data_IF_650377206800
#
_entry.id   IF_650377206800
#
_cell.length_a   1.000
_cell.length_b   1.000
_cell.length_c   1.000
_cell.angle_alpha   90.00
_cell.angle_beta   90.00
_cell.angle_gamma   90.00
#
_symmetry.space_group_name_H-M   'P 1'
#
loop_
_entity.id
_entity.type
_entity.pdbx_description
1 polymer ?
#
# COMPACT_ATOMS: atom_id res chain seq x y z
N UNK A 1 34.10 -19.30 -28.48
CA UNK A 1 34.66 -17.94 -27.83
C UNK A 1 34.03 -16.75 -28.84
N UNK A 2 33.13 -16.22 -28.24
CA UNK A 2 32.30 -14.76 -28.39
C UNK A 2 32.43 -14.41 -27.67
N UNK A 3 33.04 -13.11 -27.48
CA UNK A 3 33.19 -12.06 -26.11
C UNK A 3 31.63 -11.16 -26.33
N UNK A 4 30.61 -11.38 -25.44
CA UNK A 4 29.78 -10.81 -25.28
C UNK A 4 30.41 -9.06 -24.82
N UNK A 5 30.25 -7.59 -24.92
CA UNK A 5 30.63 -7.04 -24.51
C UNK A 5 29.09 -6.25 -23.77
N UNK A 6 28.92 -6.18 -22.70
CA UNK A 6 28.25 -5.12 -21.90
C UNK A 6 28.43 -3.67 -22.35
N UNK A 7 27.44 -3.02 -22.91
CA UNK A 7 28.02 -1.55 -22.83
C UNK A 7 26.48 -1.21 -21.53
N UNK A 8 27.36 -0.33 -20.35
CA UNK A 8 26.68 0.23 -19.73
C UNK A 8 26.21 1.37 -20.35
N UNK A 9 24.73 1.48 -20.61
CA UNK A 9 24.26 2.54 -21.14
C UNK A 9 24.15 3.67 -19.80
N UNK A 10 25.07 4.89 -19.42
CA UNK A 10 24.34 5.92 -18.69
C UNK A 10 22.99 6.74 -18.74
N UNK A 11 22.36 5.99 -17.50
CA UNK A 11 21.05 7.07 -17.28
C UNK A 11 21.58 8.31 -16.71
N UNK A 12 20.64 9.33 -17.20
CA UNK A 12 20.47 10.73 -16.84
C UNK A 12 20.64 11.20 -15.47
N UNK A 13 21.21 11.01 -14.88
CA UNK A 13 21.32 11.85 -13.62
C UNK A 13 20.47 13.16 -13.61
N UNK A 14 19.00 13.07 -12.58
CA UNK A 14 18.61 13.96 -12.39
C UNK A 14 19.05 15.10 -12.03
N UNK A 15 19.15 16.07 -12.46
CA UNK A 15 19.66 17.37 -11.59
C UNK A 15 18.77 17.49 -10.49
N UNK A 16 18.93 17.65 -9.31
CA UNK A 16 18.86 18.32 -8.28
C UNK A 16 18.94 19.60 -8.28
N UNK A 17 17.97 20.15 -8.55
CA UNK A 17 18.00 21.82 -8.39
C UNK A 17 17.85 22.24 -7.15
N UNK A 18 18.86 21.89 -5.94
CA UNK A 18 19.08 22.33 -4.83
C UNK A 18 18.67 24.26 -4.61
N UNK A 19 17.84 24.50 -3.94
CA UNK A 19 17.21 25.59 -3.81
C UNK A 19 17.93 25.64 -2.55
N UNK A 20 19.14 26.68 -2.50
CA UNK A 20 20.07 26.26 -1.28
C UNK A 20 18.88 27.53 -0.46
N UNK A 21 18.10 26.43 0.25
CA UNK A 21 17.38 27.38 1.86
C UNK A 21 18.43 27.04 2.85
N UNK A 22 19.04 28.15 3.09
CA UNK A 22 20.18 28.38 4.45
C UNK A 22 19.60 27.40 5.43
N UNK A 23 19.65 26.27 6.01
CA UNK A 23 19.61 25.47 7.20
C UNK A 23 20.21 26.11 8.10
N UNK A 24 19.50 26.85 9.01
CA UNK A 24 20.32 27.43 10.19
C UNK A 24 19.60 25.87 11.35
N UNK A 25 21.01 25.17 11.24
CA UNK A 25 20.90 24.59 12.11
C UNK A 25 20.54 24.45 13.85
N UNK A 26 19.46 24.31 14.18
CA UNK A 26 18.75 24.10 15.55
C UNK A 26 19.90 23.60 15.86
N UNK A 27 20.63 23.94 16.81
CA UNK A 27 22.03 23.48 18.04
C UNK A 27 22.61 24.67 18.65
N UNK A 28 21.96 25.20 19.47
CA UNK A 28 22.37 26.98 20.00
C UNK A 28 22.16 28.00 19.58
N UNK A 29 20.23 28.38 20.20
CA UNK A 29 19.89 29.83 20.87
C UNK A 29 21.12 30.11 21.76
N UNK A 30 22.34 30.44 21.79
CA UNK A 30 23.23 31.19 21.84
C UNK A 30 22.59 32.22 22.21
N UNK A 31 22.51 33.21 23.22
CA UNK A 31 21.77 34.24 23.22
C UNK A 31 22.85 35.11 22.46
N UNK A 32 21.70 35.40 21.00
CA UNK A 32 22.46 36.42 20.25
C UNK A 32 22.50 38.05 20.18
N UNK A 33 23.74 38.00 19.73
CA UNK A 33 23.76 40.23 20.19
C UNK A 33 22.77 40.81 19.41
N UNK A 34 21.73 41.67 19.85
CA UNK A 34 20.91 42.38 20.12
C UNK A 34 21.41 43.34 18.58
N UNK A 35 22.62 43.07 17.64
CA UNK A 35 22.88 44.00 16.84
C UNK A 35 23.12 43.31 15.48
N UNK A 36 22.44 42.04 14.98
CA UNK A 36 22.51 41.78 14.02
C UNK A 36 21.20 41.99 12.77
N UNK A 37 21.30 42.83 12.43
CA UNK A 37 20.64 43.57 11.00
C UNK A 37 20.12 41.99 10.52
N UNK A 38 18.95 41.26 10.91
CA UNK A 38 18.12 40.21 10.45
C UNK A 38 17.46 41.25 9.15
N UNK A 39 17.76 40.66 7.78
CA UNK A 39 17.45 41.31 6.54
C UNK A 39 15.93 40.85 6.24
N UNK A 40 15.03 41.27 7.20
CA UNK A 40 13.71 41.06 6.99
C UNK A 40 13.06 41.76 5.39
N UNK A 41 12.90 40.69 4.75
CA UNK A 41 12.23 40.97 3.66
C UNK A 41 10.67 41.32 3.47
N UNK A 42 10.54 42.86 2.99
CA UNK A 42 9.87 43.27 3.18
C UNK A 42 8.38 43.22 2.17
N UNK A 43 7.79 42.35 1.77
CA UNK A 43 6.87 42.06 0.65
C UNK A 43 5.78 40.73 1.35
N UNK A 44 5.02 40.70 0.49
CA UNK A 44 4.42 39.50 0.73
C UNK A 44 5.37 38.23 0.22
N UNK A 45 5.49 37.75 1.22
CA UNK A 45 6.40 36.63 1.38
C UNK A 45 5.84 35.14 2.06
N UNK A 46 5.94 33.82 1.31
CA UNK A 46 5.84 32.54 1.32
C UNK A 46 6.95 32.37 2.06
N UNK A 47 6.45 31.78 3.43
CA UNK A 47 7.95 30.81 3.78
C UNK A 47 7.59 29.83 4.41
N UNK A 48 8.45 28.76 4.07
CA UNK A 48 7.71 27.26 4.18
C UNK A 48 9.03 26.51 5.15
N UNK A 49 9.58 26.19 5.95
CA UNK A 49 10.65 25.62 6.31
C UNK A 49 9.99 24.47 7.00
N UNK A 50 10.64 23.08 6.90
CA UNK A 50 10.78 21.78 6.80
C UNK A 50 9.53 21.05 6.10
N UNK A 51 8.64 21.54 5.05
CA UNK A 51 7.64 21.21 5.06
C UNK A 51 8.04 19.95 4.01
N UNK A 52 7.08 19.03 3.87
CA UNK A 52 6.95 17.63 3.13
C UNK A 52 6.46 17.81 1.49
N UNK A 53 7.41 17.10 0.73
CA UNK A 53 6.94 17.12 -0.45
C UNK A 53 5.81 16.65 -1.04
N UNK A 54 4.94 17.56 -1.55
CA UNK A 54 4.01 17.03 -2.43
C UNK A 54 3.91 15.21 -3.05
N UNK A 55 3.30 14.29 -3.02
CA UNK A 55 3.57 13.02 -3.66
C UNK A 55 2.21 13.20 -4.85
N UNK A 56 2.61 13.30 -6.33
CA UNK A 56 1.80 13.19 -7.09
C UNK A 56 2.15 12.46 -8.64
N UNK A 57 1.14 12.01 -8.58
CA UNK A 57 0.99 10.52 -9.65
C UNK A 57 -0.26 10.64 -10.47
N UNK A 58 0.09 10.04 -12.20
CA UNK A 58 -0.98 9.76 -12.61
C UNK A 58 -0.64 8.75 -13.30
N UNK A 59 -1.35 8.30 -13.85
CA UNK A 59 -1.49 7.15 -14.74
C UNK A 59 -2.42 5.85 -14.35
N UNK A 60 -1.69 4.67 -14.42
CA UNK A 60 -2.30 3.54 -13.93
C UNK A 60 -0.82 2.43 -13.48
N UNK A 61 -0.71 2.09 -12.35
CA UNK A 61 -0.01 0.92 -11.77
C UNK A 61 -0.98 -0.10 -11.82
N UNK A 62 -0.06 -1.48 -12.46
CA UNK A 62 -0.53 -2.59 -12.53
C UNK A 62 0.37 -3.84 -11.92
N UNK A 63 -0.46 -4.45 -11.43
CA UNK A 63 0.09 -5.82 -10.66
C UNK A 63 -0.49 -7.17 -10.99
N UNK A 64 0.21 -8.09 -12.13
CA UNK A 64 -0.38 -8.97 -12.58
C UNK A 64 0.27 -10.53 -12.48
N UNK A 65 -0.03 -11.27 -11.46
CA UNK A 65 0.72 -12.89 -10.94
C UNK A 65 -0.01 -14.09 -11.40
N UNK A 66 0.75 -14.88 -11.99
CA UNK A 66 -0.04 -16.08 -12.79
C UNK A 66 0.74 -17.33 -12.22
N UNK A 67 0.21 -18.08 -11.42
CA UNK A 67 0.65 -19.01 -10.60
C UNK A 67 -0.28 -20.84 -10.95
N UNK A 68 0.94 -21.27 -11.54
CA UNK A 68 0.53 -22.53 -12.36
C UNK A 68 1.16 -23.86 -11.73
N UNK A 69 0.54 -24.67 -11.29
CA UNK A 69 1.02 -25.78 -10.80
C UNK A 69 -0.35 -27.08 -11.12
N UNK A 70 0.30 -27.91 -12.29
CA UNK A 70 -0.19 -28.64 -12.94
C UNK A 70 0.61 -30.29 -13.38
N UNK A 71 0.97 -30.71 -12.06
CA UNK A 71 1.93 -31.86 -11.99
C UNK A 71 1.12 -33.13 -12.45
N UNK A 72 2.07 -34.26 -13.53
CA UNK A 72 1.67 -35.30 -13.83
C UNK A 72 2.30 -36.45 -13.45
N UNK A 73 1.20 -37.71 -13.13
CA UNK A 73 1.58 -38.81 -12.63
C UNK A 73 0.48 -40.04 -13.60
N UNK A 74 1.81 -41.11 -14.17
CA UNK A 74 0.60 -41.98 -14.42
C UNK A 74 1.21 -43.56 -15.17
N UNK A 75 1.00 -44.32 -14.52
CA UNK A 75 1.14 -45.76 -14.13
C UNK A 75 0.43 -46.56 -15.44
N UNK A 76 1.12 -47.63 -16.02
CA UNK A 76 0.73 -48.90 -17.08
C UNK A 76 0.79 -49.73 -16.26
N UNK A 77 0.08 -50.98 -16.70
CA UNK A 77 0.26 -52.48 -16.44
C UNK A 77 -0.46 -53.30 -17.50
N UNK A 78 0.30 -54.21 -17.90
CA UNK A 78 -0.48 -55.27 -18.28
C UNK A 78 -1.43 -56.24 -17.88
N UNK A 79 -1.62 -57.60 -18.66
CA UNK A 79 -2.44 -58.54 -17.97
C UNK A 79 -1.79 -59.38 -17.21
N UNK A 80 -2.47 -59.44 -15.91
CA UNK A 80 -2.28 -60.10 -14.44
C UNK A 80 -0.98 -58.88 -14.05
N UNK A 81 -0.94 -57.81 -13.76
CA UNK A 81 -0.36 -56.71 -12.92
C UNK A 81 -1.38 -55.85 -12.71
N UNK A 82 -0.56 -54.94 -11.52
CA UNK A 82 -1.19 -54.04 -11.08
C UNK A 82 -0.39 -52.67 -11.72
N UNK A 83 -1.01 -51.87 -11.93
CA UNK A 83 -1.16 -50.21 -12.37
C UNK A 83 -1.17 -49.35 -10.87
N UNK A 84 -0.16 -48.85 -10.30
CA UNK A 84 -0.56 -48.10 -9.14
C UNK A 84 0.19 -47.07 -9.77
N UNK A 85 -0.92 -45.80 -9.47
CA UNK A 85 -0.48 -44.20 -9.48
C UNK A 85 -0.51 -43.46 -8.27
N UNK A 86 0.61 -42.87 -7.41
CA UNK A 86 0.39 -42.48 -6.05
C UNK A 86 0.66 -40.87 -6.40
N UNK A 87 -0.40 -40.45 -5.93
CA UNK A 87 0.40 -38.61 -6.20
C UNK A 87 0.17 -37.56 -4.81
N UNK A 88 0.91 -36.91 -4.29
CA UNK A 88 1.21 -36.44 -3.28
C UNK A 88 1.14 -34.99 -3.93
N UNK A 89 0.36 -34.00 -4.06
CA UNK A 89 0.29 -32.52 -3.97
C UNK A 89 0.23 -31.99 -3.24
N UNK A 90 1.16 -30.73 -2.72
CA UNK A 90 1.06 -29.69 -1.46
C UNK A 90 1.72 -28.41 -2.21
N UNK A 91 0.85 -27.69 -2.27
CA UNK A 91 0.95 -26.25 -2.81
C UNK A 91 0.31 -25.21 -1.97
N UNK A 92 1.24 -24.24 -1.69
CA UNK A 92 1.45 -23.21 -0.98
C UNK A 92 1.52 -21.72 -1.83
N UNK A 93 0.25 -21.40 -2.66
CA UNK A 93 -0.05 -19.90 -3.65
C UNK A 93 -0.23 -18.57 -2.94
N UNK A 94 0.97 -17.91 -2.69
CA UNK A 94 0.70 -16.47 -1.72
C UNK A 94 1.08 -15.45 -3.11
N UNK A 95 -0.01 -14.88 -3.83
CA UNK A 95 0.33 -13.47 -4.48
C UNK A 95 -0.68 -12.15 -3.62
N UNK A 96 -0.02 -11.31 -3.04
CA UNK A 96 -0.17 -10.28 -2.45
C UNK A 96 0.44 -9.13 -2.85
N UNK A 97 0.23 -8.62 -3.94
CA UNK A 97 1.01 -7.05 -4.42
C UNK A 97 0.68 -6.03 -3.92
N UNK A 98 1.58 -4.66 -3.47
CA UNK A 98 0.93 -3.66 -3.07
C UNK A 98 1.83 -2.59 -4.27
N UNK A 99 0.48 -2.10 -4.50
CA UNK A 99 0.65 -0.96 -5.20
C UNK A 99 0.15 0.31 -4.32
N UNK A 100 1.15 1.74 -4.44
CA UNK A 100 1.27 2.55 -3.57
C UNK A 100 1.27 3.89 -5.06
N UNK A 101 0.36 4.81 -4.42
CA UNK A 101 0.52 6.31 -5.67
C UNK A 101 0.36 7.10 -4.95
N UNK A 102 0.51 8.28 -5.25
CA UNK A 102 0.09 9.93 -4.58
C UNK A 102 0.53 10.13 -3.22
N UNK A 103 1.89 9.64 -2.54
CA UNK A 103 2.22 10.06 -1.12
C UNK A 103 2.57 11.07 -0.55
N UNK A 104 2.30 11.99 -0.41
CA UNK A 104 2.80 13.33 0.34
C UNK A 104 3.63 12.88 1.86
N UNK A 105 4.83 13.44 1.20
CA UNK A 105 6.42 13.85 2.59
C UNK A 105 5.60 14.36 3.66
N UNK A 106 6.48 13.63 4.35
CA UNK A 106 5.85 14.30 6.16
C UNK A 106 6.89 15.56 6.18
N UNK A 107 5.99 16.32 7.08
CA UNK A 107 7.23 17.58 7.47
C UNK A 107 8.03 17.09 8.50
N UNK A 108 8.94 18.37 8.48
CA UNK A 108 10.12 18.24 9.59
C UNK A 108 9.47 18.53 11.04
N UNK A 109 9.70 17.96 12.04
CA UNK A 109 9.95 18.58 13.48
C UNK A 109 10.67 20.14 13.84
N UNK A 110 10.75 20.83 14.58
CA UNK A 110 11.39 21.94 15.44
C UNK A 110 11.61 23.07 13.96
N UNK A 111 10.79 23.24 12.91
CA UNK A 111 11.39 24.29 12.65
C UNK A 111 10.39 25.36 12.61
N UNK A 112 11.03 26.76 12.41
CA UNK A 112 10.79 27.91 12.50
C UNK A 112 10.31 28.84 11.16
N UNK A 113 9.08 29.04 10.93
CA UNK A 113 8.81 30.16 9.94
C UNK A 113 8.37 31.34 10.10
N UNK A 114 9.15 32.27 9.83
CA UNK A 114 8.08 33.85 10.84
C UNK A 114 8.76 34.62 9.45
N UNK A 115 7.68 35.42 9.34
CA UNK A 115 7.41 36.07 8.05
C UNK A 115 7.42 37.76 8.60
N UNK A 116 7.38 38.63 7.98
CA UNK A 116 7.23 40.09 8.24
C UNK A 116 6.43 40.60 6.84
N UNK A 117 5.17 40.25 7.01
CA UNK A 117 4.74 40.72 5.71
C UNK A 117 3.32 40.33 5.41
N UNK A 118 2.28 40.46 4.50
CA UNK A 118 1.16 40.01 4.10
C UNK A 118 1.96 38.49 3.58
N UNK A 119 1.63 37.44 4.23
CA UNK A 119 1.88 35.92 3.55
C UNK A 119 1.61 34.86 4.22
N UNK A 120 2.21 33.66 3.49
CA UNK A 120 1.78 32.48 4.02
C UNK A 120 2.98 31.73 4.62
N UNK A 121 2.72 31.38 6.19
CA UNK A 121 3.97 31.07 6.85
C UNK A 121 3.83 29.23 7.27
N UNK A 122 4.22 28.72 6.91
CA UNK A 122 4.22 27.04 7.22
C UNK A 122 5.97 26.52 7.94
N UNK A 123 5.34 25.82 8.99
CA UNK A 123 6.21 25.37 9.54
C UNK A 123 5.80 23.40 9.73
N UNK A 124 7.12 22.41 9.34
CA UNK A 124 6.96 21.28 9.33
C UNK A 124 5.36 20.66 8.54
N UNK A 125 4.90 21.24 7.64
CA UNK A 125 3.52 20.70 7.39
C UNK A 125 3.52 19.53 6.48
N UNK A 126 3.06 18.61 6.61
CA UNK A 126 2.82 17.44 5.52
C UNK A 126 2.61 17.97 4.05
N UNK A 127 3.30 17.22 3.37
CA UNK A 127 3.09 17.43 1.98
C UNK A 127 1.98 16.84 0.85
N UNK A 128 1.12 16.92 0.09
CA UNK A 128 0.04 16.77 -0.27
C UNK A 128 -0.23 15.53 -1.34
N UNK A 129 -0.96 14.41 -0.46
CA UNK A 129 -0.60 12.97 -1.83
C UNK A 129 -1.90 12.75 -2.82
N UNK A 130 -1.53 13.48 -4.22
CA UNK A 130 -2.42 13.26 -5.04
C UNK A 130 -2.12 12.09 -6.30
N UNK A 131 -2.97 11.41 -6.49
CA UNK A 131 -3.27 10.65 -7.56
C UNK A 131 -4.35 10.34 -8.44
N UNK A 132 -4.12 10.55 -9.32
CA UNK A 132 -5.03 10.64 -10.49
C UNK A 132 -5.02 9.34 -11.49
N UNK A 133 -5.94 8.24 -11.85
CA UNK A 133 -5.42 6.90 -12.45
C UNK A 133 -6.03 5.61 -11.90
N UNK A 134 -5.31 4.68 -12.37
CA UNK A 134 -6.08 3.23 -11.53
C UNK A 134 -4.88 2.53 -10.64
N UNK A 135 -5.46 2.21 -10.11
CA UNK A 135 -4.51 0.65 -9.25
C UNK A 135 -5.30 -0.80 -9.46
N UNK A 136 -4.52 -1.25 -10.25
CA UNK A 136 -5.22 -2.92 -10.59
C UNK A 136 -4.18 -3.55 -10.51
N UNK A 137 -5.20 -4.49 -9.83
CA UNK A 137 -4.06 -6.15 -9.59
C UNK A 137 -5.24 -7.14 -10.14
N UNK A 138 -4.33 -7.75 -10.68
CA UNK A 138 -5.09 -9.13 -11.52
C UNK A 138 -4.15 -10.43 -10.43
N UNK A 139 -4.81 -11.65 -9.80
CA UNK A 139 -4.05 -12.72 -9.35
C UNK A 139 -4.50 -14.15 -9.56
N UNK A 140 -4.35 -14.81 -10.59
CA UNK A 140 -4.62 -15.89 -11.21
C UNK A 140 -3.86 -17.14 -10.22
N UNK A 141 -4.47 -18.01 -10.07
CA UNK A 141 -3.51 -19.42 -9.65
C UNK A 141 -4.43 -20.72 -10.51
N UNK A 142 -3.91 -21.68 -10.49
CA UNK A 142 -4.20 -22.91 -11.21
C UNK A 142 -3.63 -23.92 -10.46
N UNK A 143 -4.46 -24.96 -9.83
CA UNK A 143 -3.86 -26.21 -9.39
C UNK A 143 -4.90 -27.31 -9.63
N UNK A 144 -3.97 -27.57 -10.82
CA UNK A 144 -5.11 -29.11 -11.65
C UNK A 144 -3.85 -30.09 -11.79
N UNK A 145 -2.97 -30.83 -10.42
CA UNK A 145 -2.79 -31.97 -10.93
C UNK A 145 -3.50 -33.21 -11.53
N UNK A 146 -2.92 -34.10 -12.59
CA UNK A 146 -3.40 -35.04 -12.74
C UNK A 146 -2.78 -36.79 -12.90
N UNK A 147 -3.73 -37.43 -12.21
CA UNK A 147 -3.11 -38.88 -11.49
C UNK A 147 -4.00 -39.50 -12.53
N UNK A 148 -2.97 -40.92 -12.93
CA UNK A 148 -3.88 -41.73 -13.84
C UNK A 148 -3.23 -43.38 -13.95
N UNK A 149 -3.69 -44.35 -13.83
CA UNK A 149 -3.74 -45.58 -13.65
C UNK A 149 -4.20 -46.50 -14.80
N UNK A 150 -3.73 -46.93 -15.53
CA UNK A 150 -4.21 -47.78 -16.56
C UNK A 150 -3.80 -49.21 -15.87
N UNK A 151 -5.00 -50.52 -16.07
CA UNK A 151 -4.23 -51.97 -16.31
C UNK A 151 -5.14 -52.19 -17.30
N UNK A 152 -4.35 -52.97 -17.98
CA UNK A 152 -4.93 -53.80 -19.19
C UNK A 152 -4.90 -54.99 -19.14
N UNK A 153 -5.86 -56.05 -19.35
CA UNK A 153 -5.80 -57.55 -19.77
C UNK A 153 -6.78 -58.27 -18.50
N UNK A 154 -6.91 -59.30 -18.90
CA UNK A 154 -7.48 -59.94 -17.85
C UNK A 154 -6.76 -59.94 -16.34
N UNK A 155 -7.17 -60.04 -15.00
CA UNK A 155 -6.68 -59.85 -13.79
C UNK A 155 -5.74 -58.96 -13.05
N UNK A 156 -5.46 -57.73 -14.38
CA UNK A 156 -5.17 -56.52 -14.09
C UNK A 156 -6.13 -55.66 -12.97
N UNK A 157 -5.26 -54.67 -12.38
CA UNK A 157 -5.94 -53.61 -11.24
C UNK A 157 -4.96 -52.52 -11.67
N UNK A 158 -5.95 -51.56 -11.44
CA UNK A 158 -5.16 -50.16 -11.62
C UNK A 158 -5.44 -49.48 -10.54
N UNK A 159 -5.11 -49.01 -10.07
CA UNK A 159 -5.39 -48.11 -8.30
C UNK A 159 -4.33 -46.97 -8.83
N UNK A 160 -5.31 -45.33 -8.44
CA UNK A 160 -5.21 -44.37 -8.80
C UNK A 160 -5.45 -43.18 -7.47
N UNK A 161 -4.55 -43.42 -6.96
CA UNK A 161 -4.82 -43.28 -5.52
C UNK A 161 -3.98 -40.70 -5.04
N UNK A 162 -4.66 -40.10 -5.27
CA UNK A 162 -4.15 -39.22 -4.80
C UNK A 162 -4.68 -38.08 -3.89
N UNK A 163 -3.60 -37.40 -3.15
CA UNK A 163 -3.76 -36.58 -2.23
C UNK A 163 -3.53 -34.67 -2.49
N UNK A 164 -4.72 -33.75 -2.05
CA UNK A 164 -3.88 -32.57 -2.89
C UNK A 164 -4.04 -31.91 -1.45
N UNK A 165 -3.33 -30.83 -1.25
CA UNK A 165 -3.32 -30.12 -0.17
C UNK A 165 -3.12 -28.38 -1.26
N UNK A 166 -3.80 -27.91 -0.99
CA UNK A 166 -3.72 -26.17 -1.45
C UNK A 166 -3.85 -25.28 -0.55
N UNK A 167 -3.31 -24.31 -0.22
CA UNK A 167 -3.72 -22.94 0.30
C UNK A 167 -3.41 -21.63 -0.61
N UNK A 168 -5.03 -21.47 -1.15
CA UNK A 168 -4.62 -20.05 -1.88
C UNK A 168 -4.84 -19.08 -1.37
N UNK A 169 -3.27 -17.95 -1.26
CA UNK A 169 -3.35 -16.66 -0.29
C UNK A 169 -3.18 -15.65 -1.69
N UNK A 170 -4.43 -15.14 -1.95
CA UNK A 170 -4.74 -13.95 -2.96
C UNK A 170 -5.18 -12.64 -2.47
N UNK A 171 -4.63 -11.69 -2.80
CA UNK A 171 -5.48 -10.18 -2.90
C UNK A 171 -4.21 -9.34 -2.96
N UNK A 172 -4.91 -7.86 -3.05
CA UNK A 172 -4.25 -6.84 -3.01
C UNK A 172 -4.23 -5.82 -1.93
N UNK A 173 -2.61 -5.03 -1.57
CA UNK A 173 -2.94 -3.34 -0.96
C UNK A 173 -2.90 -2.84 -1.76
N UNK A 174 -3.86 -1.56 -2.08
CA UNK A 174 -3.61 -0.56 -3.06
C UNK A 174 -4.14 0.70 -2.20
N UNK A 175 -3.22 1.18 -2.56
CA UNK A 175 -3.38 2.81 -1.32
C UNK A 175 -2.65 4.13 -2.25
N UNK A 176 -3.92 4.91 -2.21
CA UNK A 176 -3.90 6.08 -3.52
C UNK A 176 -4.20 7.11 -2.69
N UNK A 177 -3.33 8.45 -3.23
CA UNK A 177 -3.90 9.53 -2.67
C UNK A 177 -3.73 10.32 -1.31
N UNK A 178 -2.41 9.56 -0.18
CA UNK A 178 -2.34 9.85 0.69
C UNK A 178 -1.50 10.85 1.26
N UNK A 179 -2.11 11.85 2.35
CA UNK A 179 -1.44 13.03 2.35
C UNK A 179 -0.09 12.37 3.57
N UNK A 180 0.85 13.38 3.46
CA UNK A 180 1.98 13.31 4.68
C UNK A 180 1.60 13.70 5.87
N UNK A 181 2.10 13.36 7.36
CA UNK A 181 1.74 13.87 8.58
C UNK A 181 2.58 15.48 8.52
N UNK A 182 2.11 15.94 9.62
CA UNK A 182 2.54 16.99 9.51
C UNK A 182 3.83 16.81 10.91
N UNK A 183 4.91 18.24 11.30
CA UNK A 183 5.73 17.57 12.10
C UNK A 183 5.58 18.10 13.70
N UNK A 184 5.95 17.83 14.45
CA UNK A 184 5.80 18.21 16.10
C UNK A 184 7.25 19.69 16.00
N UNK A 185 6.76 20.34 17.36
CA UNK A 185 7.40 21.28 18.07
C UNK A 185 8.04 22.41 17.10
N UNK A 186 7.13 22.77 15.94
CA UNK A 186 7.05 23.52 15.08
C UNK A 186 6.25 24.94 15.39
N UNK A 187 7.16 26.07 14.87
CA UNK A 187 6.86 27.32 15.38
C UNK A 187 6.56 28.35 13.44
N UNK A 188 5.09 28.46 13.59
CA UNK A 188 4.90 29.61 12.31
C UNK A 188 4.58 31.22 12.91
N UNK A 189 5.13 32.18 12.64
CA UNK A 189 4.35 33.55 13.04
C UNK A 189 4.97 34.40 12.34
N UNK A 190 4.54 35.81 12.89
CA UNK A 190 5.35 36.84 12.22
C UNK A 190 6.22 37.52 13.25
N UNK A 191 7.22 38.00 12.21
CA UNK A 191 8.48 38.50 12.93
C UNK A 191 8.05 40.17 13.47
N UNK A 192 8.81 40.75 14.53
CA UNK A 192 8.62 42.00 14.71
C UNK A 192 8.68 43.15 13.68
N UNK A 193 7.29 43.47 13.54
CA UNK A 193 7.82 44.91 12.33
C UNK A 193 8.37 45.76 13.22
N UNK A 194 9.51 46.13 12.33
CA UNK A 194 11.05 47.54 12.78
C UNK A 194 10.15 48.77 12.24
N UNK A 195 9.20 49.22 12.17
CA UNK A 195 8.66 50.58 11.75
C UNK A 195 7.97 51.02 13.28
N UNK A 196 8.58 51.76 13.59
CA UNK A 196 7.45 52.80 14.78
C UNK A 196 6.54 53.59 13.86
N UNK A 197 4.90 53.49 14.07
CA UNK A 197 4.71 54.80 13.73
C UNK A 197 3.73 54.16 12.23
N UNK A 198 3.53 53.30 12.05
CA UNK A 198 2.54 53.14 11.22
C UNK A 198 1.61 51.77 12.01
N UNK A 199 0.17 52.24 11.44
CA UNK A 199 -0.26 51.25 12.06
C UNK A 199 -0.68 49.80 10.71
N UNK A 200 -0.30 49.35 10.52
CA UNK A 200 0.03 48.07 9.32
C UNK A 200 -1.17 47.19 9.81
N UNK A 201 -2.51 46.67 9.40
CA UNK A 201 -2.91 45.50 9.37
C UNK A 201 -2.37 44.99 7.96
N UNK A 202 -1.38 43.69 8.80
CA UNK A 202 -1.25 42.88 8.07
C UNK A 202 -1.65 41.76 7.95
N UNK A 203 -2.49 40.78 6.68
CA UNK A 203 -3.07 39.80 6.18
C UNK A 203 -2.13 38.33 6.27
N UNK A 204 -1.90 37.33 7.61
CA UNK A 204 -1.58 36.56 6.52
C UNK A 204 -1.91 34.98 7.59
N UNK A 205 -1.71 33.86 6.59
CA UNK A 205 -2.17 32.55 7.41
C UNK A 205 -0.99 32.11 7.82
N UNK A 206 -0.57 31.01 8.41
CA UNK A 206 0.44 30.34 9.65
C UNK A 206 -0.11 29.31 9.89
N UNK A 207 0.47 28.07 9.59
CA UNK A 207 0.44 26.75 9.59
C UNK A 207 1.78 26.13 9.98
N UNK A 208 1.50 25.92 11.65
CA UNK A 208 2.52 24.76 12.12
C UNK A 208 2.05 23.51 12.36
N UNK A 209 2.58 22.44 11.79
CA UNK A 209 2.46 21.05 11.97
C UNK A 209 1.14 21.14 10.98
N UNK A 210 1.01 21.07 10.21
CA UNK A 210 -0.28 20.78 9.54
C UNK A 210 -0.21 19.12 8.53
N UNK A 211 -1.32 18.59 9.07
CA UNK A 211 -1.28 17.19 8.00
C UNK A 211 -1.32 17.96 6.55
N UNK A 212 -1.01 17.20 5.57
CA UNK A 212 -0.71 17.50 4.23
C UNK A 212 -2.43 16.38 3.43
N UNK A 213 -3.19 17.04 2.44
CA UNK A 213 -4.28 16.27 2.00
C UNK A 213 -3.89 15.12 1.44
N UNK A 214 -5.06 14.22 1.22
CA UNK A 214 -5.25 13.34 0.30
C UNK A 214 -5.92 12.98 -0.75
N UNK A 215 -5.74 12.96 -1.81
CA UNK A 215 -6.73 13.37 -2.76
C UNK A 215 -6.20 11.83 -3.99
N UNK A 216 -7.82 10.99 -3.96
CA UNK A 216 -7.92 9.91 -4.90
C UNK A 216 -8.86 10.55 -6.04
N UNK A 217 -8.49 9.85 -7.62
CA UNK A 217 -9.80 10.44 -8.87
C UNK A 217 -8.84 9.20 -9.21
N UNK A 218 -9.96 8.30 -9.31
CA UNK A 218 -9.85 7.33 -10.27
C UNK A 218 -10.28 5.91 -9.97
N UNK A 219 -9.88 4.40 -10.20
CA UNK A 219 -10.07 3.14 -9.38
C UNK A 219 -9.37 2.38 -9.05
N UNK A 220 -9.83 1.52 -8.18
CA UNK A 220 -8.72 0.71 -7.71
C UNK A 220 -9.73 -0.38 -8.20
N UNK A 221 -9.12 -1.37 -8.91
CA UNK A 221 -9.68 -2.92 -8.93
C UNK A 221 -8.70 -3.94 -8.82
N UNK A 222 -9.16 -5.06 -7.75
CA UNK A 222 -8.46 -6.50 -7.31
C UNK A 222 -9.63 -7.28 -7.84
N UNK A 223 -8.67 -8.52 -8.53
CA UNK A 223 -9.53 -9.85 -9.51
C UNK A 223 -8.76 -10.75 -8.84
N UNK A 224 -9.33 -11.14 -7.56
CA UNK A 224 -8.41 -12.65 -7.44
C UNK A 224 -8.70 -13.78 -7.70
N UNK A 225 -8.29 -14.74 -8.66
CA UNK A 225 -9.24 -16.01 -9.26
C UNK A 225 -7.81 -17.30 -8.90
N UNK A 226 -8.73 -18.25 -7.93
CA UNK A 226 -8.22 -19.16 -7.82
C UNK A 226 -9.11 -20.43 -8.28
N UNK A 227 -8.34 -21.27 -9.15
CA UNK A 227 -8.84 -22.88 -9.72
C UNK A 227 -7.79 -23.71 -9.08
N UNK A 228 -9.23 -24.93 -8.51
CA UNK A 228 -8.44 -26.22 -7.96
C UNK A 228 -9.30 -27.01 -8.79
N UNK A 229 -8.67 -27.40 -9.55
CA UNK A 229 -9.36 -28.88 -10.32
C UNK A 229 -8.22 -30.32 -10.67
N UNK A 230 -8.08 -30.48 -9.80
CA UNK A 230 -7.47 -32.34 -9.98
C UNK A 230 -7.98 -33.08 -10.51
N UNK A 231 -7.33 -34.09 -11.35
CA UNK A 231 -8.11 -35.35 -12.08
C UNK A 231 -7.16 -36.38 -11.32
N UNK A 232 -8.17 -37.56 -10.94
CA UNK A 232 -7.74 -38.67 -10.48
C UNK A 232 -8.48 -39.83 -11.55
N UNK A 233 -7.93 -40.90 -11.96
CA UNK A 233 -8.82 -41.79 -13.00
C UNK A 233 -7.31 -42.87 -12.76
N UNK A 234 -8.58 -44.09 -12.95
CA UNK A 234 -8.15 -45.36 -12.93
C UNK A 234 -8.71 -46.21 -13.94
N UNK A 235 -8.32 -47.27 -14.76
CA UNK A 235 -8.78 -48.01 -15.99
C UNK A 235 -8.98 -49.03 -15.76
N UNK A 236 -9.45 -49.66 -15.74
CA UNK A 236 -9.62 -50.86 -15.69
C UNK A 236 -9.84 -51.95 -16.88
N UNK A 237 -9.39 -52.13 -18.09
CA UNK A 237 -9.49 -52.69 -19.60
C UNK A 237 -9.69 -54.31 -19.51
N UNK A 238 -10.36 -54.64 -20.45
CA UNK A 238 -10.38 -56.40 -20.56
C UNK A 238 -10.66 -57.37 -19.38
N UNK A 239 -11.51 -57.15 -18.70
CA UNK A 239 -11.35 -57.74 -17.15
C UNK A 239 -11.03 -57.33 -16.01
N UNK A 240 -10.28 -56.00 -16.02
CA UNK A 240 -9.79 -55.94 -14.96
C UNK A 240 -10.56 -54.50 -14.07
N UNK A 241 -9.89 -54.42 -13.16
CA UNK A 241 -10.61 -53.53 -11.79
C UNK A 241 -9.95 -52.10 -11.86
N UNK A 242 -10.65 -51.29 -11.25
CA UNK A 242 -10.05 -49.56 -11.44
C UNK A 242 -10.63 -49.23 -9.83
N UNK A 243 -9.21 -48.69 -9.33
CA UNK A 243 -9.63 -48.05 -7.79
C UNK A 243 -9.53 -46.79 -7.83
N UNK A 244 -9.98 -45.42 -7.72
CA UNK A 244 -9.70 -44.41 -7.66
C UNK A 244 -10.02 -43.73 -6.01
N UNK A 245 -9.36 -43.44 -5.31
CA UNK A 245 -9.66 -42.67 -4.66
C UNK A 245 -8.56 -41.11 -4.08
N UNK A 246 -9.29 -39.93 -4.11
CA UNK A 246 -8.73 -38.74 -4.13
C UNK A 246 -9.07 -38.13 -2.88
N UNK A 247 -8.15 -37.31 -2.08
CA UNK A 247 -8.87 -36.73 -0.84
C UNK A 247 -8.05 -35.39 -1.31
N UNK A 248 -9.05 -34.47 -0.97
CA UNK A 248 -8.29 -32.59 -1.60
C UNK A 248 -8.83 -31.68 -0.06
N UNK A 249 -8.02 -31.21 0.30
CA UNK A 249 -7.99 -30.09 1.65
C UNK A 249 -7.88 -29.07 0.31
N UNK A 250 -8.41 -28.08 0.82
CA UNK A 250 -8.03 -26.50 0.00
C UNK A 250 -8.81 -25.60 0.72
N UNK A 251 -7.76 -23.81 1.05
CA UNK A 251 -8.42 -22.98 1.52
C UNK A 251 -8.04 -22.00 0.87
N UNK A 252 -9.44 -21.48 0.19
CA UNK A 252 -8.75 -19.82 -0.60
C UNK A 252 -9.22 -19.04 0.61
N UNK A 253 -8.64 -18.49 0.53
CA UNK A 253 -8.10 -16.86 1.54
C UNK A 253 -7.69 -15.68 0.42
N UNK A 254 -8.63 -14.67 0.07
CA UNK A 254 -8.86 -13.95 -1.08
C UNK A 254 -9.23 -12.70 -0.11
N UNK A 255 -8.42 -11.86 0.20
CA UNK A 255 -8.34 -10.35 0.65
C UNK A 255 -7.81 -9.69 0.20
N UNK A 256 -8.78 -8.39 0.04
CA UNK A 256 -8.06 -7.03 -0.40
C UNK A 256 -7.87 -5.97 0.42
N UNK A 257 -7.09 -4.94 0.41
CA UNK A 257 -7.06 -4.03 1.32
C UNK A 257 -7.01 -2.82 -0.33
N UNK A 258 -7.99 -1.80 -0.02
CA UNK A 258 -8.05 -0.66 -0.99
C UNK A 258 -8.24 0.87 -0.17
N UNK A 259 -7.36 1.54 -0.03
CA UNK A 259 -7.79 2.91 0.88
C UNK A 259 -7.04 4.18 -0.65
N UNK A 260 -8.19 5.09 -0.39
CA UNK A 260 -7.92 5.89 -0.86
C UNK A 260 -7.96 7.31 -0.39
N UNK A 261 -7.67 8.62 -0.84
CA UNK A 261 -7.85 9.83 -0.44
C UNK A 261 -7.84 10.12 0.70
N UNK A 262 -6.60 9.67 1.83
CA UNK A 262 -6.53 9.98 3.06
C UNK A 262 -5.83 11.40 4.01
N UNK A 263 -6.19 12.11 4.20
CA UNK A 263 -5.93 13.21 4.97
C UNK A 263 -4.56 12.57 5.64
N UNK A 264 -3.39 13.20 5.87
CA UNK A 264 -2.06 13.16 7.19
C UNK A 264 -2.63 13.30 8.20
N UNK A 265 -1.77 13.18 9.21
CA UNK A 265 -2.00 13.58 10.55
C UNK A 265 -1.16 14.95 10.75
N UNK A 266 -2.25 15.83 11.50
CA UNK A 266 -1.56 16.57 12.28
C UNK A 266 -0.34 15.97 13.51
N UNK A 267 1.02 17.15 13.51
CA UNK A 267 1.81 17.06 14.53
C UNK A 267 1.40 17.58 15.49
N UNK A 268 1.90 17.48 16.94
CA UNK A 268 1.48 17.79 18.41
C UNK A 268 3.09 18.85 18.66
N UNK A 269 2.22 19.44 19.72
CA UNK A 269 2.94 20.75 20.05
C UNK A 269 3.78 21.96 19.43
N UNK A 270 2.90 22.24 18.67
CA UNK A 270 3.34 23.18 17.22
C UNK A 270 2.45 24.55 17.47
N UNK A 271 3.11 25.54 17.62
CA UNK A 271 2.94 26.50 18.09
C UNK A 271 2.63 27.70 16.39
N UNK A 272 1.22 28.59 16.68
CA UNK A 272 0.77 29.31 15.54
C UNK A 272 0.68 30.67 16.06
N UNK A 273 1.39 31.38 16.06
CA UNK A 273 1.31 32.84 16.88
C UNK A 273 1.22 34.00 16.29
N UNK A 274 0.20 34.97 16.65
CA UNK A 274 0.23 36.53 15.73
C UNK A 274 -0.11 37.29 17.09
N UNK A 275 0.52 39.07 16.84
CA UNK A 275 0.20 39.85 17.69
C UNK A 275 -0.70 40.49 17.18
N UNK A 276 -1.30 40.97 16.38
CA UNK A 276 -1.73 41.93 15.30
C UNK A 276 -2.88 41.76 14.51
N UNK A 277 -2.86 40.65 14.01
CA UNK A 277 -3.38 40.31 12.88
C UNK A 277 -4.35 39.47 12.46
N UNK A 278 -5.22 39.55 11.46
CA UNK A 278 -6.65 38.29 11.30
C UNK A 278 -6.16 37.77 9.88
N UNK A 279 -6.22 36.92 10.28
CA UNK A 279 -5.75 35.15 9.54
C UNK A 279 -5.87 34.51 9.96
N UNK A 280 -5.98 33.32 9.20
CA UNK A 280 -6.06 31.65 9.52
C UNK A 280 -4.61 31.36 10.45
N UNK A 281 -5.28 31.00 11.55
CA UNK A 281 -3.90 30.49 12.34
C UNK A 281 -4.49 28.70 12.43
N UNK A 282 -3.61 28.02 12.37
CA UNK A 282 -3.39 26.79 12.55
C UNK A 282 -1.80 25.44 12.93
N UNK A 283 -2.22 25.14 14.75
CA UNK A 283 -1.85 24.79 15.23
C UNK A 283 -1.63 22.78 14.74
N UNK A 284 -1.27 22.14 14.03
CA UNK A 284 -1.44 20.51 14.28
C UNK A 284 -2.54 19.73 13.94
N UNK A 285 -3.16 20.90 12.80
CA UNK A 285 -4.14 20.12 11.81
C UNK A 285 -4.23 19.23 11.52
N UNK A 286 -5.24 18.55 11.27
CA UNK A 286 -5.15 17.38 10.16
C UNK A 286 -5.45 17.65 8.87
N UNK A 287 -4.87 16.89 7.89
CA UNK A 287 -5.21 17.00 6.09
C UNK A 287 -6.46 16.45 6.12
N UNK A 288 -7.07 17.04 4.72
CA UNK A 288 -8.51 16.56 4.24
C UNK A 288 -8.40 15.39 3.52
N UNK A 289 -9.00 14.68 3.27
CA UNK A 289 -9.25 13.45 3.03
C UNK A 289 -10.50 13.59 1.52
N UNK A 290 -10.00 12.99 0.66
CA UNK A 290 -10.94 13.10 -0.42
C UNK A 290 -10.65 11.77 -1.51
N UNK A 291 -11.68 11.27 -1.95
CA UNK A 291 -11.64 9.99 -2.89
C UNK A 291 -12.86 10.71 -4.02
N UNK A 292 -12.48 10.25 -5.15
CA UNK A 292 -13.51 10.00 -6.34
C UNK A 292 -13.26 9.12 -7.38
N UNK A 293 -14.31 8.11 -7.09
CA UNK A 293 -13.99 7.03 -8.00
C UNK A 293 -14.76 5.60 -7.64
N UNK A 294 -14.52 4.35 -8.52
CA UNK A 294 -14.63 3.01 -7.74
C UNK A 294 -13.56 2.05 -6.99
N UNK A 295 -13.85 1.40 -5.96
CA UNK A 295 -13.40 0.69 -5.32
C UNK A 295 -13.96 -1.24 -5.66
N UNK A 296 -13.18 -1.65 -6.50
CA UNK A 296 -13.61 -3.22 -7.00
C UNK A 296 -12.69 -4.01 -6.31
N UNK A 297 -13.96 -5.37 -6.09
CA UNK A 297 -12.80 -6.36 -5.29
C UNK A 297 -13.82 -7.62 -6.04
N UNK A 298 -13.25 -8.80 -6.70
CA UNK A 298 -13.51 -9.40 -7.38
C UNK A 298 -12.70 -10.97 -6.65
N UNK A 299 -13.62 -11.24 -5.95
CA UNK A 299 -12.94 -13.08 -5.37
C UNK A 299 -13.57 -13.92 -5.95
N UNK A 300 -12.95 -14.48 -6.69
CA UNK A 300 -13.51 -16.14 -7.18
C UNK A 300 -12.26 -17.51 -6.84
N UNK A 301 -13.31 -18.46 -6.36
CA UNK A 301 -12.60 -19.45 -6.00
C UNK A 301 -13.09 -20.26 -6.67
N UNK A 302 -12.93 -21.58 -7.63
CA UNK A 302 -13.12 -22.18 -8.37
C UNK A 302 -12.66 -23.64 -7.48
N UNK A 303 -13.81 -24.78 -7.07
CA UNK A 303 -13.31 -26.07 -7.00
C UNK A 303 -13.98 -27.17 -7.38
N UNK A 304 -13.39 -27.80 -8.19
CA UNK A 304 -13.83 -28.94 -9.17
C UNK A 304 -13.25 -30.34 -9.61
N UNK A 305 -12.63 -30.88 -8.35
CA UNK A 305 -11.84 -32.17 -8.48
C UNK A 305 -13.01 -33.05 -9.42
N UNK A 306 -11.89 -33.98 -10.33
CA UNK A 306 -12.69 -35.06 -10.85
C UNK A 306 -11.69 -36.33 -10.46
N UNK A 307 -12.28 -37.38 -10.06
CA UNK A 307 -11.80 -38.67 -9.32
C UNK A 307 -12.72 -39.69 -10.03
N UNK A 308 -12.36 -40.65 -11.11
CA UNK A 308 -13.08 -41.67 -11.78
C UNK A 308 -12.87 -42.69 -12.45
N UNK A 309 -13.51 -43.66 -11.84
CA UNK A 309 -12.92 -45.28 -12.30
C UNK A 309 -13.61 -45.71 -13.07
N UNK A 310 -13.48 -46.63 -14.14
CA UNK A 310 -13.81 -46.85 -15.23
C UNK A 310 -13.11 -48.40 -15.17
N UNK A 311 -14.00 -49.59 -14.74
CA UNK A 311 -13.81 -50.80 -15.33
C UNK A 311 -14.21 -51.27 -16.44
N UNK A 312 -13.72 -52.25 -17.46
CA UNK A 312 -14.49 -53.19 -18.43
C UNK A 312 -14.21 -53.97 -18.06
N UNK A 313 -15.83 -54.69 -17.62
CA UNK A 313 -15.83 -56.28 -17.40
C UNK A 313 -15.10 -56.98 -15.99
N UNK A 314 -14.57 -55.90 -15.19
CA UNK A 314 -14.66 -56.15 -13.58
C UNK A 314 -15.57 -54.92 -12.88
N UNK A 315 -14.37 -54.75 -11.24
CA UNK A 315 -15.11 -53.81 -10.37
C UNK A 315 -14.72 -52.29 -10.80
N UNK A 316 -15.11 -51.19 -10.68
CA UNK A 316 -14.97 -50.03 -10.16
C UNK A 316 -15.52 -49.80 -8.58
N UNK A 317 -14.22 -48.78 -8.31
CA UNK A 317 -14.51 -47.95 -6.88
C UNK A 317 -13.93 -46.59 -6.94
N UNK A 318 -14.68 -45.86 -6.87
CA UNK A 318 -14.02 -44.48 -7.06
C UNK A 318 -14.91 -43.38 -5.67
N UNK A 319 -13.93 -43.03 -4.83
CA UNK A 319 -13.37 -42.32 -3.62
C UNK A 319 -13.06 -40.85 -3.65
N UNK A 320 -14.10 -39.93 -3.15
CA UNK A 320 -13.79 -38.88 -3.10
C UNK A 320 -13.85 -38.30 -1.62
N UNK A 321 -12.99 -37.66 -0.93
CA UNK A 321 -12.70 -36.92 0.26
C UNK A 321 -12.42 -35.50 -0.06
N UNK A 322 -13.47 -34.33 0.42
CA UNK A 322 -13.53 -33.00 -0.44
C UNK A 322 -13.40 -32.38 0.85
N UNK A 323 -12.56 -31.17 1.44
CA UNK A 323 -12.40 -30.40 2.81
C UNK A 323 -12.09 -28.76 2.04
N UNK A 324 -13.10 -28.04 1.69
CA UNK A 324 -13.12 -26.82 1.43
C UNK A 324 -13.39 -25.75 2.27
N UNK A 325 -12.08 -25.05 2.61
CA UNK A 325 -12.97 -23.73 3.03
C UNK A 325 -12.62 -22.11 2.00
N UNK A 326 -13.50 -21.63 1.86
CA UNK A 326 -13.77 -20.45 1.36
C UNK A 326 -13.82 -19.22 2.60
N UNK A 327 -12.25 -17.94 2.42
CA UNK A 327 -12.16 -16.87 3.08
C UNK A 327 -12.20 -15.78 1.99
N UNK A 328 -12.96 -14.95 2.23
CA UNK A 328 -13.13 -14.35 1.28
C UNK A 328 -13.53 -12.56 1.63
N UNK A 329 -12.74 -11.70 2.03
CA UNK A 329 -12.96 -10.12 2.47
C UNK A 329 -12.43 -8.82 2.02
N UNK A 330 -12.81 -7.83 2.36
CA UNK A 330 -12.42 -6.76 1.69
C UNK A 330 -12.59 -5.60 2.65
N UNK A 331 -11.46 -4.97 2.40
CA UNK A 331 -11.75 -3.79 3.30
C UNK A 331 -11.00 -2.35 2.63
N UNK A 332 -12.10 -1.48 2.19
CA UNK A 332 -12.61 -0.71 1.61
C UNK A 332 -12.53 0.89 2.26
N UNK A 333 -11.37 1.32 2.44
CA UNK A 333 -11.42 2.90 2.70
C UNK A 333 -10.97 4.01 2.09
N UNK A 334 -12.08 4.93 1.69
CA UNK A 334 -12.03 6.52 1.10
C UNK A 334 -12.22 7.65 1.82
N UNK A 335 -11.73 8.91 1.57
CA UNK A 335 -11.99 9.83 2.08
C UNK A 335 -11.78 10.35 3.22
N UNK A 336 -10.61 9.83 4.06
CA UNK A 336 -10.56 9.86 5.56
C UNK A 336 -9.79 10.63 5.69
N UNK A 337 -10.46 12.18 6.87
CA UNK A 337 -9.10 13.27 7.18
C UNK A 337 -8.48 12.53 8.34
N UNK A 338 -7.24 13.34 8.03
CA UNK A 338 -6.03 13.25 9.25
C UNK A 338 -6.43 13.47 10.86
N UNK A 339 -6.15 13.27 11.74
CA UNK A 339 -6.60 13.84 12.66
C UNK A 339 -5.79 14.95 13.32
N UNK A 340 -6.11 15.78 13.90
CA UNK A 340 -5.32 17.11 14.73
C UNK A 340 -3.96 16.20 15.60
N UNK A 341 -2.89 16.79 15.81
CA UNK A 341 -1.87 16.63 16.68
C UNK A 341 -2.33 17.00 18.23
N UNK A 342 -1.49 16.84 19.21
CA UNK A 342 -1.99 17.00 20.50
C UNK A 342 -0.84 18.44 21.15
N UNK A 343 -1.26 18.68 22.11
CA UNK A 343 -0.35 19.70 22.43
C UNK A 343 -0.10 20.96 21.88
N UNK A 344 -0.90 21.82 20.52
CA UNK A 344 -0.85 22.56 19.79
C UNK A 344 -1.68 23.90 20.23
N UNK A 345 -0.61 24.86 19.87
CA UNK A 345 -1.34 26.05 20.85
C UNK A 345 -1.65 27.07 19.39
N UNK A 346 -2.70 27.98 19.19
CA UNK A 346 -2.79 28.78 18.50
C UNK A 346 -3.50 30.08 19.57
N UNK A 347 -2.46 31.09 19.81
CA UNK A 347 -2.76 32.31 19.99
C UNK A 347 -2.84 33.55 19.51
N UNK A 348 -3.60 34.26 19.79
CA UNK A 348 -3.49 36.07 18.86
C UNK A 348 -3.08 36.53 20.12
N UNK A 349 -2.52 36.46 21.44
CA UNK A 349 -1.98 37.30 22.39
C UNK A 349 -1.17 37.32 22.92
N UNK A 350 -0.04 37.59 22.51
CA UNK A 350 0.93 38.34 23.24
C UNK A 350 1.55 37.41 24.64
N UNK A 351 2.70 37.22 24.70
CA UNK A 351 3.68 37.05 25.64
C UNK A 351 5.01 36.27 25.37
N UNK A 352 4.86 36.24 23.79
CA UNK A 352 5.30 35.70 22.71
C UNK A 352 6.92 34.69 23.35
N UNK A 353 7.54 35.43 23.93
CA UNK A 353 8.96 34.87 24.47
C UNK A 353 9.27 34.16 25.01
N UNK A 354 8.21 34.41 26.43
CA UNK A 354 8.21 33.70 27.54
C UNK A 354 7.52 32.60 27.37
N UNK A 355 6.48 31.52 26.61
CA UNK A 355 5.95 31.05 26.10
C UNK A 355 6.50 30.09 24.75
N UNK A 356 7.39 30.72 24.21
CA UNK A 356 8.24 30.04 23.10
C UNK A 356 9.30 28.92 24.01
N UNK A 357 10.18 30.10 24.94
CA UNK A 357 11.20 29.37 25.53
C UNK A 357 10.58 28.05 26.74
N UNK A 358 9.60 28.13 27.17
CA UNK A 358 8.41 27.01 28.23
C UNK A 358 8.45 26.59 27.05
N UNK A 359 8.02 26.64 26.04
CA UNK A 359 7.51 25.27 24.86
C UNK A 359 8.67 24.28 24.44
N UNK A 360 9.91 25.18 24.15
CA UNK A 360 10.77 24.95 23.87
C UNK A 360 11.69 24.01 24.78
N UNK A 361 11.56 23.63 26.25
CA UNK A 361 11.71 23.08 27.21
C UNK A 361 11.14 22.02 28.13
N UNK A 362 9.86 21.92 27.18
CA UNK A 362 9.02 20.92 27.42
C UNK A 362 8.77 19.36 26.60
#
# INVERSE_FOLDING_TARGET
MAETRSSSEDLPKAGTDQHLVSNVAAGHLALMPTWLPLDVASGPSYNSAGSGGDGISEGVISSNSLAIFTPSNAAIAGPHSGADAFQGNDALINQHPTEMAGIGGNGGSGNVAIGSGDGVNHAGTGGNGLFYGGLVSTEVALFAPVNTAVAAGPGAEAHADQSNNALFLQGATQIGGMGGSGGDHNVAGHGPSMSPGTALTLTGDFYAGHGGDGYFVGSMVDVSIAIFSPINIAVGAAGGSAEAHQTNNVIFDQGTVQIAGIGGKGGGFNLSSDTIFTGNHAGGGGGDGSSTGSMVDVNFGYFHPINIAVPAGGTADAQQIDHVLYDQHALQLAGIAGHGGEGNLTDAHSALVNDILDFMHS
#
